data_IF_001562004296
#
_entry.id   IF_001562004296
#
_cell.length_a   1.000
_cell.length_b   1.000
_cell.length_c   1.000
_cell.angle_alpha   90.00
_cell.angle_beta   90.00
_cell.angle_gamma   90.00
#
_symmetry.space_group_name_H-M   'P 1'
#
loop_
_entity.id
_entity.type
_entity.pdbx_description
1 polymer ?
#
# COMPACT_ATOMS: atom_id res chain seq x y z
N UNK A 1 22.57 16.13 -22.64
CA UNK A 1 21.35 15.20 -23.08
C UNK A 1 20.18 16.48 -21.99
N UNK A 2 19.33 16.82 -22.84
CA UNK A 2 18.02 17.27 -22.20
C UNK A 2 17.32 16.01 -21.34
N UNK A 3 16.87 16.59 -19.56
CA UNK A 3 16.96 16.31 -18.89
C UNK A 3 14.88 15.94 -19.01
N UNK A 4 14.45 15.54 -20.06
CA UNK A 4 13.14 15.38 -19.39
C UNK A 4 12.63 15.17 -18.42
N UNK A 5 11.96 16.30 -18.10
CA UNK A 5 10.99 15.67 -16.50
C UNK A 5 10.07 15.30 -17.01
N UNK A 6 9.50 14.09 -16.23
CA UNK A 6 7.96 13.24 -16.31
C UNK A 6 6.82 14.15 -15.64
N UNK A 7 6.06 14.82 -15.58
CA UNK A 7 4.80 14.58 -14.69
C UNK A 7 3.78 13.97 -14.68
N UNK A 8 2.95 13.79 -13.84
CA UNK A 8 1.73 13.14 -13.57
C UNK A 8 1.05 13.50 -13.88
N UNK A 9 0.00 12.97 -14.95
CA UNK A 9 -1.29 13.65 -15.83
C UNK A 9 -2.52 13.10 -15.09
N UNK A 10 -2.27 11.88 -15.29
CA UNK A 10 -3.46 11.34 -14.29
C UNK A 10 -3.18 9.77 -12.88
N UNK A 11 -4.30 10.23 -11.97
CA UNK A 11 -4.16 8.88 -11.03
C UNK A 11 -5.23 8.00 -10.88
N UNK A 12 -4.84 7.17 -11.70
CA UNK A 12 -5.53 6.38 -12.09
C UNK A 12 -6.41 5.35 -10.75
N UNK A 13 -5.29 5.04 -9.50
CA UNK A 13 -6.00 4.38 -8.37
C UNK A 13 -4.90 3.22 -8.10
N UNK A 14 -5.33 2.18 -7.23
CA UNK A 14 -4.51 1.12 -6.55
C UNK A 14 -4.54 0.00 -7.23
N UNK A 15 -3.73 -0.27 -8.05
CA UNK A 15 -3.41 -1.66 -8.36
C UNK A 15 -2.27 -2.93 -7.79
N UNK A 16 -3.46 -3.68 -7.60
CA UNK A 16 -2.55 -5.23 -6.30
C UNK A 16 -2.54 -6.84 -6.85
N UNK A 17 -1.39 -7.44 -6.97
CA UNK A 17 -1.46 -8.69 -6.96
C UNK A 17 -1.12 -9.72 -5.70
N UNK A 18 -2.04 -10.78 -5.47
CA UNK A 18 -1.47 -11.56 -4.49
C UNK A 18 -1.12 -13.21 -5.03
N UNK A 19 -0.18 -13.87 -4.73
CA UNK A 19 -0.10 -15.23 -5.46
C UNK A 19 0.62 -16.27 -3.90
N UNK A 20 0.62 -17.23 -3.78
CA UNK A 20 1.01 -18.14 -3.10
C UNK A 20 1.15 -19.54 -3.65
N UNK A 21 2.55 -19.80 -2.98
CA UNK A 21 3.68 -20.57 -3.25
C UNK A 21 4.13 -22.41 -2.30
N UNK A 22 3.90 -22.88 -2.74
CA UNK A 22 4.55 -23.77 -1.69
C UNK A 22 6.48 -23.78 -1.05
N UNK A 23 6.24 -23.46 0.03
CA UNK A 23 7.68 -23.37 0.49
C UNK A 23 8.51 -24.49 0.35
N UNK A 24 9.68 -24.31 -0.14
CA UNK A 24 10.75 -25.11 -0.24
C UNK A 24 11.54 -26.39 1.21
N UNK A 25 11.13 -25.38 1.57
CA UNK A 25 11.19 -26.02 3.17
C UNK A 25 10.79 -26.91 3.55
N UNK A 26 9.40 -27.18 2.73
CA UNK A 26 8.57 -28.18 3.48
C UNK A 26 8.15 -29.67 2.63
N UNK A 27 8.90 -29.37 1.56
CA UNK A 27 9.00 -30.40 0.13
C UNK A 27 9.95 -31.86 0.83
N UNK A 28 8.75 -32.72 0.47
CA UNK A 28 9.97 -34.34 0.76
C UNK A 28 10.94 -34.17 0.43
N UNK A 29 11.18 -34.14 -1.12
CA UNK A 29 12.74 -33.75 -1.40
C UNK A 29 13.82 -33.62 -0.96
N UNK A 30 13.44 -32.03 0.16
CA UNK A 30 14.31 -31.44 1.14
C UNK A 30 15.11 -32.02 2.68
N UNK A 31 14.05 -33.46 2.83
CA UNK A 31 14.51 -34.20 3.70
C UNK A 31 16.18 -34.67 3.36
N UNK A 32 16.82 -34.82 2.72
CA UNK A 32 18.42 -35.01 1.92
C UNK A 32 19.12 -33.69 1.55
N UNK A 33 18.45 -32.66 1.33
CA UNK A 33 18.97 -31.25 0.82
C UNK A 33 19.53 -30.42 2.42
N UNK A 34 21.17 -29.82 1.94
CA UNK A 34 21.68 -29.20 3.06
C UNK A 34 20.81 -27.98 3.60
N UNK A 35 20.92 -27.31 4.21
CA UNK A 35 20.46 -25.72 5.08
C UNK A 35 20.70 -24.87 3.80
N UNK A 36 21.83 -25.38 2.83
CA UNK A 36 22.33 -24.03 2.24
C UNK A 36 21.26 -24.09 0.71
N UNK A 37 20.72 -25.05 0.56
CA UNK A 37 20.95 -25.72 -0.80
C UNK A 37 19.05 -25.61 -1.04
N UNK A 38 18.51 -25.75 0.43
CA UNK A 38 17.17 -25.39 0.89
C UNK A 38 16.93 -23.48 0.81
N UNK A 39 17.71 -22.78 1.67
CA UNK A 39 18.02 -21.64 1.43
C UNK A 39 18.29 -20.70 -0.11
N UNK A 40 18.83 -21.48 -0.94
CA UNK A 40 19.19 -21.02 -1.83
C UNK A 40 17.85 -20.97 -3.21
N UNK A 41 16.79 -22.52 -3.07
CA UNK A 41 15.76 -22.87 -3.84
C UNK A 41 14.78 -21.65 -3.20
N UNK A 42 14.62 -21.59 -1.81
CA UNK A 42 13.63 -20.48 -0.89
C UNK A 42 14.07 -19.08 -1.96
N UNK A 43 15.10 -18.59 -1.73
CA UNK A 43 15.54 -17.34 -2.20
C UNK A 43 15.73 -17.39 -3.99
N UNK A 44 15.31 -18.21 -5.09
CA UNK A 44 15.07 -18.50 -5.86
C UNK A 44 13.79 -18.13 -5.67
N UNK A 45 13.00 -19.04 -5.63
CA UNK A 45 10.91 -18.87 -5.81
C UNK A 45 10.81 -17.83 -5.21
N UNK A 46 11.09 -16.75 -3.91
CA UNK A 46 11.58 -15.67 -3.98
C UNK A 46 11.47 -14.48 -4.98
N UNK A 47 12.50 -14.80 -5.60
CA UNK A 47 13.01 -13.89 -7.06
C UNK A 47 12.23 -13.77 -7.94
N UNK A 48 11.32 -15.07 -8.07
CA UNK A 48 10.85 -15.38 -9.30
C UNK A 48 9.37 -15.03 -8.90
N UNK A 49 8.43 -15.21 -7.80
CA UNK A 49 7.21 -14.92 -7.42
C UNK A 49 7.20 -13.39 -7.55
N UNK A 50 7.94 -12.61 -6.47
CA UNK A 50 7.85 -11.38 -6.96
C UNK A 50 8.39 -10.76 -8.59
N UNK A 51 9.04 -10.92 -9.42
CA UNK A 51 9.28 -10.81 -10.57
C UNK A 51 7.40 -10.96 -11.17
N UNK A 52 7.40 -12.43 -11.09
CA UNK A 52 5.79 -12.04 -11.78
C UNK A 52 4.56 -11.46 -11.76
N UNK A 53 4.60 -11.22 -9.96
CA UNK A 53 3.91 -10.20 -9.63
C UNK A 53 3.66 -8.62 -9.54
N UNK A 54 5.18 -8.24 -10.06
CA UNK A 54 6.05 -7.25 -10.54
C UNK A 54 5.04 -7.02 -12.27
N UNK A 55 5.01 -8.00 -12.34
CA UNK A 55 4.46 -8.16 -14.31
C UNK A 55 2.98 -8.27 -14.36
N UNK A 56 2.07 -8.70 -13.08
CA UNK A 56 0.65 -8.93 -13.24
C UNK A 56 0.47 -7.68 -12.76
N UNK A 57 1.07 -7.30 -11.66
CA UNK A 57 0.57 -5.72 -11.54
C UNK A 57 0.82 -4.27 -12.56
N UNK A 58 2.17 -4.37 -12.90
CA UNK A 58 1.91 -4.12 -14.63
C UNK A 58 1.13 -4.52 -15.63
N UNK A 59 1.01 -5.11 -15.83
CA UNK A 59 -0.49 -5.51 -17.00
C UNK A 59 -1.54 -4.91 -16.52
N UNK A 60 -2.16 -5.10 -15.18
CA UNK A 60 -3.12 -5.02 -14.68
C UNK A 60 -3.38 -3.34 -14.89
N UNK A 61 -1.93 -2.47 -14.79
CA UNK A 61 -2.37 -1.09 -14.32
C UNK A 61 -2.36 -0.68 -15.70
N UNK A 62 -1.53 -1.29 -16.84
CA UNK A 62 -1.64 -1.15 -18.08
C UNK A 62 -3.24 -1.14 -19.09
N UNK A 63 -3.56 -2.71 -18.57
CA UNK A 63 -4.80 -2.26 -19.06
C UNK A 63 -6.25 -1.43 -18.20
N UNK A 64 -5.38 -0.43 -17.43
CA UNK A 64 -6.30 0.66 -17.00
C UNK A 64 -5.96 1.79 -17.75
N UNK A 65 -4.86 1.64 -18.14
CA UNK A 65 -4.51 2.69 -19.45
C UNK A 65 -3.21 3.83 -19.30
N UNK A 66 -3.11 3.09 -17.65
CA UNK A 66 -1.55 4.04 -16.96
C UNK A 66 -0.61 3.13 -18.02
N UNK A 67 0.85 4.06 -17.68
CA UNK A 67 2.09 4.04 -18.39
C UNK A 67 3.25 3.68 -16.94
N UNK A 68 2.62 3.84 -15.99
CA UNK A 68 3.59 3.75 -14.71
C UNK A 68 2.90 3.32 -13.55
N UNK A 69 3.52 2.82 -12.33
CA UNK A 69 3.17 2.38 -10.75
C UNK A 69 4.14 2.91 -10.17
N UNK A 70 3.33 4.10 -9.60
CA UNK A 70 4.65 4.57 -8.43
C UNK A 70 3.69 3.73 -7.10
N UNK A 71 4.85 4.27 -5.53
CA UNK A 71 4.09 4.05 -4.61
C UNK A 71 4.26 2.41 -4.64
N UNK A 72 5.37 1.61 -5.33
CA UNK A 72 5.36 0.01 -5.08
C UNK A 72 6.18 -0.26 -3.87
N UNK A 73 4.76 -1.55 -3.98
CA UNK A 73 5.20 -2.21 -2.38
C UNK A 73 5.54 -3.52 -2.67
N UNK A 74 6.39 -4.22 -2.40
CA UNK A 74 6.39 -5.71 -1.95
C UNK A 74 6.14 -6.32 -0.68
N UNK A 75 5.50 -7.78 -0.92
CA UNK A 75 5.78 -8.35 0.83
C UNK A 75 5.58 -9.60 0.40
N UNK A 76 6.39 -10.50 1.07
CA UNK A 76 7.28 -11.65 1.47
C UNK A 76 6.47 -12.46 2.83
N UNK A 77 5.35 -13.40 2.89
CA UNK A 77 4.72 -13.47 4.23
C UNK A 77 5.00 -14.84 4.40
N UNK A 78 6.09 -15.74 4.84
CA UNK A 78 6.09 -16.93 5.67
C UNK A 78 5.40 -17.71 6.18
N UNK A 79 4.86 -18.69 5.73
CA UNK A 79 3.03 -18.62 6.54
C UNK A 79 3.78 -19.87 7.59
N UNK A 80 5.10 -20.95 7.44
CA UNK A 80 5.66 -22.04 7.85
C UNK A 80 4.27 -22.86 8.06
N UNK A 81 4.65 -23.71 9.37
CA UNK A 81 4.05 -24.85 9.60
C UNK A 81 2.51 -24.59 9.57
N UNK A 82 1.91 -23.12 9.57
CA UNK A 82 0.77 -22.96 9.64
C UNK A 82 0.09 -23.59 7.96
N UNK A 83 0.48 -23.59 6.87
CA UNK A 83 0.31 -23.64 5.49
C UNK A 83 1.38 -24.60 4.74
N UNK A 84 2.68 -24.26 4.87
CA UNK A 84 3.79 -24.75 4.09
C UNK A 84 3.96 -24.12 3.02
N UNK A 85 3.41 -22.91 3.38
CA UNK A 85 3.14 -21.90 1.79
C UNK A 85 3.92 -20.28 2.55
N UNK A 86 4.47 -19.75 1.05
CA UNK A 86 4.96 -18.77 1.09
C UNK A 86 4.16 -17.50 0.33
N UNK A 87 3.16 -16.83 0.80
CA UNK A 87 2.28 -15.96 0.55
C UNK A 87 3.16 -14.84 0.26
N UNK A 88 3.04 -14.29 -1.20
CA UNK A 88 3.30 -13.07 -1.84
C UNK A 88 2.36 -11.87 -2.16
N UNK A 89 2.83 -10.44 -1.83
CA UNK A 89 1.97 -9.51 -1.66
C UNK A 89 2.60 -8.12 -2.59
N UNK A 90 1.96 -7.73 -3.77
CA UNK A 90 2.42 -6.61 -4.33
C UNK A 90 1.20 -5.52 -4.55
N UNK A 91 1.32 -4.58 -4.57
CA UNK A 91 0.69 -3.16 -4.96
C UNK A 91 1.00 -1.56 -5.31
N UNK A 92 0.88 -0.78 -6.06
CA UNK A 92 1.20 0.60 -6.13
C UNK A 92 0.05 1.42 -6.76
N UNK A 93 0.07 2.66 -7.03
CA UNK A 93 -0.94 3.09 -7.57
C UNK A 93 0.13 3.42 -9.13
N UNK A 94 -1.00 3.21 -9.75
CA UNK A 94 -1.30 3.24 -11.48
C UNK A 94 -1.50 4.89 -11.75
N UNK A 95 -0.43 5.51 -12.51
CA UNK A 95 -0.81 6.33 -12.83
C UNK A 95 -0.34 6.84 -14.28
N UNK A 96 -0.43 7.73 -15.19
CA UNK A 96 -0.31 8.16 -16.38
C UNK A 96 1.34 9.36 -16.26
N UNK A 97 1.88 9.11 -16.80
CA UNK A 97 3.05 10.02 -17.03
C UNK A 97 3.09 10.57 -18.60
N UNK A 98 3.58 11.83 -18.68
CA UNK A 98 4.46 12.57 -19.82
C UNK A 98 5.17 13.26 -19.49
N UNK A 99 5.88 13.99 -20.88
CA UNK A 99 6.78 15.21 -20.80
C UNK A 99 6.54 16.08 -20.40
N UNK A 100 7.20 16.88 -19.74
CA UNK A 100 6.82 18.09 -19.75
C UNK A 100 7.34 19.41 -21.26
N UNK A 101 6.31 19.16 -22.28
CA UNK A 101 7.10 19.66 -22.98
C UNK A 101 5.91 21.04 -23.87
N UNK A 102 4.57 21.25 -23.04
CA UNK A 102 3.68 22.01 -23.31
C UNK A 102 2.39 21.64 -23.29
N UNK A 103 2.04 22.66 -22.16
CA UNK A 103 0.75 22.36 -21.66
C UNK A 103 -0.08 21.52 -20.93
N UNK A 104 -0.16 21.33 -19.48
CA UNK A 104 -0.85 20.21 -18.76
C UNK A 104 -1.82 20.40 -18.47
N UNK A 105 -2.59 19.77 -19.39
CA UNK A 105 -3.91 19.76 -19.06
C UNK A 105 -4.46 18.35 -18.54
N UNK A 106 -4.05 18.33 -17.08
CA UNK A 106 -4.10 16.87 -16.28
C UNK A 106 -5.53 16.71 -16.79
N UNK A 107 -6.28 15.68 -16.61
CA UNK A 107 -6.88 14.65 -16.81
C UNK A 107 -7.07 14.42 -15.15
N UNK A 108 -7.85 15.25 -14.78
CA UNK A 108 -8.67 15.10 -13.10
C UNK A 108 -9.48 13.86 -13.31
N UNK A 109 -9.39 13.06 -13.28
CA UNK A 109 -10.26 12.04 -12.11
C UNK A 109 -9.42 10.99 -11.39
N UNK A 110 -9.23 10.67 -10.57
CA UNK A 110 -9.07 10.15 -9.59
C UNK A 110 -9.90 8.89 -9.51
N UNK A 111 -10.02 7.58 -9.81
CA UNK A 111 -10.89 6.51 -10.09
C UNK A 111 -11.42 5.83 -9.26
N UNK A 112 -10.24 5.45 -8.02
CA UNK A 112 -10.23 5.12 -6.71
C UNK A 112 -9.78 5.55 -5.48
N UNK A 113 -10.42 4.95 -4.70
CA UNK A 113 -10.12 5.89 -3.25
C UNK A 113 -9.24 5.48 -2.18
N UNK A 114 -8.00 4.77 -2.99
CA UNK A 114 -6.66 4.23 -2.27
C UNK A 114 -5.37 4.77 -2.84
N UNK A 115 -4.86 5.22 -2.46
CA UNK A 115 -3.64 5.48 -3.14
C UNK A 115 -1.85 4.92 -2.43
N UNK A 116 -1.31 4.30 -2.66
CA UNK A 116 0.19 4.30 -2.34
C UNK A 116 0.97 5.71 -2.16
N UNK A 117 0.72 6.21 -3.11
CA UNK A 117 1.56 7.84 -2.97
C UNK A 117 1.20 8.31 -1.49
N UNK A 118 2.63 8.50 -0.97
CA UNK A 118 2.46 9.73 0.01
C UNK A 118 2.13 10.91 -0.19
N UNK A 119 3.09 11.05 -1.04
CA UNK A 119 2.43 12.69 -1.35
C UNK A 119 1.84 13.08 -2.91
N UNK A 120 0.96 13.99 -3.30
CA UNK A 120 -0.38 14.16 -4.22
C UNK A 120 0.93 15.12 -5.32
N UNK A 121 0.99 15.03 -6.52
CA UNK A 121 1.13 16.01 -7.40
C UNK A 121 0.64 17.58 -6.71
N UNK A 122 1.34 18.72 -6.83
CA UNK A 122 0.95 19.98 -5.97
C UNK A 122 -0.21 20.80 -6.97
N UNK A 123 -0.64 20.16 -7.72
CA UNK A 123 -1.92 20.50 -9.06
C UNK A 123 -3.26 19.61 -8.20
N UNK A 124 -3.09 19.29 -6.87
CA UNK A 124 -4.56 18.46 -6.21
C UNK A 124 -4.17 19.61 -4.71
N UNK A 125 -5.39 19.94 -4.89
CA UNK A 125 -5.79 20.59 -3.74
C UNK A 125 -6.69 19.69 -2.69
N UNK A 126 -5.95 19.61 -1.02
CA UNK A 126 -6.82 18.24 -0.28
C UNK A 126 -6.64 19.12 1.08
N UNK A 127 -7.44 18.51 1.44
CA UNK A 127 -7.51 18.86 3.30
C UNK A 127 -7.29 17.68 3.70
N UNK A 128 -5.80 17.33 4.86
CA UNK A 128 -5.18 16.54 5.27
C UNK A 128 -6.62 16.08 6.92
N UNK A 129 -6.92 14.68 6.61
CA UNK A 129 -7.53 14.13 7.91
C UNK A 129 -6.75 13.78 8.30
N UNK A 130 -7.31 12.44 9.36
CA UNK A 130 -6.77 11.53 10.53
C UNK A 130 -6.34 10.16 9.72
N UNK A 131 -5.27 9.91 10.34
CA UNK A 131 -4.96 8.43 9.97
C UNK A 131 -6.00 7.10 10.42
N UNK A 132 -6.27 6.85 9.38
CA UNK A 132 -7.25 5.97 9.31
C UNK A 132 -6.60 3.94 9.17
N UNK A 133 -7.10 3.05 10.15
CA UNK A 133 -6.41 1.68 9.94
C UNK A 133 -7.33 0.75 10.65
N UNK A 134 -7.34 -0.12 9.70
CA UNK A 134 -8.27 -1.65 9.72
C UNK A 134 -7.72 -2.73 10.37
N UNK A 135 -7.94 -3.56 10.85
CA UNK A 135 -7.08 -4.50 11.03
C UNK A 135 -8.23 -5.91 11.46
N UNK A 136 -7.74 -7.18 10.74
CA UNK A 136 -8.37 -8.34 11.21
C UNK A 136 -7.84 -9.41 11.75
N UNK A 137 -7.88 -10.74 12.12
CA UNK A 137 -7.70 -11.82 12.41
C UNK A 137 -7.87 -13.07 12.06
N UNK A 138 -7.27 -13.93 11.45
CA UNK A 138 -7.80 -14.81 10.35
C UNK A 138 -6.93 -15.90 10.60
N UNK A 139 -7.47 -17.19 10.50
CA UNK A 139 -6.53 -18.96 11.16
C UNK A 139 -6.25 -19.21 9.82
N UNK A 140 -5.15 -19.50 9.91
CA UNK A 140 -4.48 -20.47 8.17
C UNK A 140 -4.91 -22.06 8.72
N UNK A 141 -5.44 -21.95 6.75
CA UNK A 141 -6.24 -23.33 6.65
C UNK A 141 -5.28 -23.96 5.70
N UNK A 142 -5.07 -25.21 5.28
CA UNK A 142 -4.18 -25.95 4.35
C UNK A 142 -5.27 -25.88 3.32
N UNK A 143 -5.52 -25.13 2.55
CA UNK A 143 -6.68 -24.90 1.69
C UNK A 143 -6.09 -25.01 0.16
N UNK A 144 -6.43 -25.49 -0.79
CA UNK A 144 -6.20 -25.86 -2.16
C UNK A 144 -6.33 -23.89 -3.00
N UNK A 145 -7.22 -23.69 -2.55
CA UNK A 145 -7.67 -21.87 -2.64
C UNK A 145 -7.28 -21.09 -1.65
N UNK A 146 -6.11 -21.30 -1.20
CA UNK A 146 -5.31 -20.18 -0.16
C UNK A 146 -5.10 -18.78 -1.04
N UNK A 147 -4.90 -18.60 -2.26
CA UNK A 147 -4.90 -17.66 -2.96
C UNK A 147 -5.69 -16.67 -2.75
N UNK A 148 -6.11 -17.32 -2.88
CA UNK A 148 -8.05 -16.31 -3.34
C UNK A 148 -8.74 -16.19 -2.06
N UNK A 149 -8.57 -16.98 -0.95
CA UNK A 149 -8.93 -16.91 0.12
C UNK A 149 -8.44 -15.38 1.09
N UNK A 150 -6.59 -15.35 0.85
CA UNK A 150 -5.80 -14.50 1.20
C UNK A 150 -6.28 -12.95 0.59
N UNK A 151 -6.30 -13.18 -0.67
CA UNK A 151 -7.26 -11.77 -1.57
C UNK A 151 -8.17 -11.59 -1.31
N UNK A 152 -9.36 -12.30 -0.39
CA UNK A 152 -10.45 -12.06 0.20
C UNK A 152 -10.43 -11.18 1.22
N UNK A 153 -9.24 -11.57 2.34
CA UNK A 153 -9.44 -10.68 2.94
C UNK A 153 -8.89 -9.61 2.96
N UNK A 154 -7.88 -9.66 2.35
CA UNK A 154 -7.03 -7.72 2.02
C UNK A 154 -8.41 -7.01 1.34
N UNK A 155 -8.86 -7.90 0.57
CA UNK A 155 -10.30 -7.12 -0.13
C UNK A 155 -11.36 -6.63 1.04
N UNK A 156 -11.93 -7.40 1.90
CA UNK A 156 -12.81 -6.98 2.72
C UNK A 156 -12.28 -6.22 3.46
N UNK A 157 -10.65 -5.54 4.12
CA UNK A 157 -9.86 -5.30 4.91
C UNK A 157 -10.09 -3.83 4.38
N UNK A 158 -9.54 -3.35 3.11
CA UNK A 158 -10.00 -2.44 2.20
C UNK A 158 -11.13 -1.62 2.38
N UNK A 159 -11.93 -2.28 1.96
CA UNK A 159 -13.27 -2.06 2.01
C UNK A 159 -13.87 -1.22 3.32
N UNK A 160 -13.34 -1.98 4.50
CA UNK A 160 -13.63 -1.12 5.73
C UNK A 160 -12.85 -0.43 6.04
N UNK A 161 -11.75 -0.29 5.39
CA UNK A 161 -10.62 0.83 5.39
C UNK A 161 -11.45 2.16 4.65
N UNK A 162 -11.80 2.10 3.65
CA UNK A 162 -12.69 3.09 2.91
C UNK A 162 -13.90 3.36 3.75
N UNK A 163 -14.40 2.41 4.10
CA UNK A 163 -15.70 2.88 5.42
C UNK A 163 -15.57 3.64 6.20
N UNK A 164 -14.60 3.44 7.11
CA UNK A 164 -14.12 4.10 8.26
C UNK A 164 -13.35 5.67 7.94
N UNK A 165 -13.11 5.80 6.79
CA UNK A 165 -12.52 7.17 5.93
C UNK A 165 -13.93 7.81 5.79
N UNK A 166 -14.97 7.12 4.97
CA UNK A 166 -16.02 8.01 4.28
C UNK A 166 -17.53 8.56 5.15
N UNK A 167 -16.82 7.46 6.93
CA UNK A 167 -17.46 7.56 7.79
C UNK A 167 -17.44 9.28 7.99
N UNK A 168 -16.46 9.35 8.23
CA UNK A 168 -15.43 10.55 8.19
C UNK A 168 -15.97 11.74 7.83
N UNK A 169 -15.83 11.66 6.54
CA UNK A 169 -15.91 12.72 4.91
C UNK A 169 -14.98 12.77 4.49
N UNK A 170 -13.72 11.85 4.80
CA UNK A 170 -12.67 11.83 3.86
C UNK A 170 -13.26 11.13 2.41
N UNK A 171 -12.60 11.05 1.53
CA UNK A 171 -12.90 10.38 0.20
C UNK A 171 -11.71 10.14 -0.36
N UNK A 172 -10.78 10.03 0.05
CA UNK A 172 -9.28 9.41 -0.55
C UNK A 172 -8.50 8.88 0.51
N UNK A 173 -7.93 7.71 0.55
CA UNK A 173 -6.64 7.58 1.54
C UNK A 173 -5.68 7.39 0.43
N UNK A 174 -4.49 8.08 1.45
CA UNK A 174 -3.17 8.13 0.57
C UNK A 174 -1.93 7.53 1.69
N UNK A 175 -0.58 7.24 1.01
CA UNK A 175 0.32 6.34 2.02
C UNK A 175 0.13 5.08 1.99
N UNK A 176 -1.41 4.69 1.80
CA UNK A 176 -1.58 3.07 2.01
C UNK A 176 -0.53 2.17 2.27
N UNK A 177 -0.51 1.61 3.06
CA UNK A 177 0.59 0.34 3.63
C UNK A 177 -0.51 -0.97 4.37
N UNK A 178 0.73 -2.20 3.94
CA UNK A 178 -0.15 -3.60 4.56
C UNK A 178 1.08 -3.74 5.62
N UNK A 179 0.33 -4.61 6.32
CA UNK A 179 0.80 -5.29 7.36
C UNK A 179 0.68 -6.40 7.67
N UNK A 180 1.17 -7.52 7.65
CA UNK A 180 0.98 -9.05 8.35
C UNK A 180 1.67 -9.72 9.57
N UNK A 181 1.19 -9.87 10.85
CA UNK A 181 1.84 -10.51 11.63
C UNK A 181 1.18 -12.44 11.81
N UNK A 182 2.47 -13.17 11.59
CA UNK A 182 2.23 -14.58 11.37
C UNK A 182 2.56 -15.07 13.08
N UNK A 183 1.33 -15.81 13.49
CA UNK A 183 2.06 -16.74 14.76
C UNK A 183 1.05 -17.90 14.86
N UNK A 184 1.81 -18.64 14.99
CA UNK A 184 1.37 -20.37 14.70
C UNK A 184 -0.27 -20.18 13.13
N UNK A 185 -1.06 -21.03 13.75
CA UNK A 185 -1.95 -20.65 12.68
C UNK A 185 -2.48 -19.19 13.20
N UNK A 186 -2.27 -18.48 13.32
CA UNK A 186 -2.81 -17.03 13.17
C UNK A 186 -2.37 -16.04 12.52
N UNK A 187 -2.88 -15.70 11.53
CA UNK A 187 -2.79 -14.56 10.88
C UNK A 187 -3.40 -12.49 11.23
N UNK A 188 -2.65 -11.66 12.27
CA UNK A 188 -3.20 -10.70 11.87
C UNK A 188 -2.74 -9.67 10.81
N UNK A 189 -3.92 -9.24 9.87
CA UNK A 189 -3.23 -8.10 9.15
C UNK A 189 -3.81 -7.09 9.91
N UNK A 190 -3.28 -5.87 9.16
CA UNK A 190 -3.60 -4.45 9.39
C UNK A 190 -2.99 -3.60 8.27
N UNK A 191 -4.04 -2.75 7.57
CA UNK A 191 -3.84 -1.72 6.83
C UNK A 191 -3.81 -0.81 7.39
N UNK A 192 -3.34 0.45 6.84
CA UNK A 192 -3.02 2.00 7.21
C UNK A 192 -3.09 2.86 6.03
N UNK A 193 -3.73 4.14 6.09
CA UNK A 193 -3.14 5.42 5.58
C UNK A 193 -3.85 6.32 6.00
N UNK A 194 -3.59 7.94 5.36
CA UNK A 194 -4.29 8.71 5.60
C UNK A 194 -5.44 9.61 4.82
N UNK A 195 -6.69 9.23 5.59
CA UNK A 195 -7.90 9.87 4.87
C UNK A 195 -7.63 11.61 4.89
N UNK A 196 -7.69 11.47 3.56
CA UNK A 196 -7.83 13.09 2.96
C UNK A 196 -9.20 13.50 2.11
N UNK A 197 -9.50 15.15 2.01
CA UNK A 197 -10.73 15.45 1.57
C UNK A 197 -10.32 16.17 0.02
N UNK A 198 -10.54 15.77 -0.93
CA UNK A 198 -10.28 16.04 -1.94
C UNK A 198 -10.71 17.45 -2.41
N UNK A 199 -10.34 18.49 -2.71
CA UNK A 199 -10.95 19.97 -2.99
C UNK A 199 -11.04 20.30 -4.21
N UNK A 200 -11.66 19.86 -5.49
CA UNK A 200 -12.02 20.10 -6.96
C UNK A 200 -11.73 21.64 -6.70
N UNK A 201 -10.85 22.32 -7.29
CA UNK A 201 -10.98 23.84 -6.97
C UNK A 201 -11.73 24.20 -7.88
N UNK A 202 -12.97 24.33 -7.80
CA UNK A 202 -14.26 25.20 -8.02
C UNK A 202 -14.91 25.84 -7.50
N UNK A 203 -14.73 26.04 -6.01
CA UNK A 203 -15.41 26.77 -4.97
C UNK A 203 -14.43 26.97 -3.88
N UNK A 204 -14.43 28.48 -3.92
CA UNK A 204 -13.65 29.38 -2.46
C UNK A 204 -15.08 28.98 -1.31
N UNK A 205 -14.55 28.78 -0.27
CA UNK A 205 -14.99 29.11 1.12
C UNK A 205 -14.61 28.61 2.04
N UNK A 206 -13.24 28.56 3.02
CA UNK A 206 -12.66 27.91 3.95
C UNK A 206 -13.77 28.51 5.21
N UNK A 207 -13.61 27.95 6.48
CA UNK A 207 -13.08 27.66 7.31
C UNK A 207 -13.95 26.22 7.89
N UNK A 208 -13.45 24.82 8.92
CA UNK A 208 -12.61 25.21 10.27
C UNK A 208 -11.93 23.94 10.50
N UNK A 209 -10.97 24.24 11.38
CA UNK A 209 -10.23 22.99 11.21
C UNK A 209 -10.76 22.20 12.78
N UNK A 210 -10.80 20.49 12.45
CA UNK A 210 -10.66 20.15 14.17
C UNK A 210 -9.25 19.54 14.18
N UNK A 211 -8.50 19.88 14.92
CA UNK A 211 -7.08 19.49 14.50
C UNK A 211 -7.50 18.67 16.07
N UNK A 212 -7.12 17.40 15.97
CA UNK A 212 -6.75 16.37 17.23
C UNK A 212 -5.41 16.45 17.60
N UNK A 213 -5.69 16.67 19.43
CA UNK A 213 -4.44 16.80 20.12
C UNK A 213 -3.00 15.75 20.23
N UNK A 214 -2.45 16.00 19.29
CA UNK A 214 -1.09 16.10 19.96
C UNK A 214 -0.65 16.38 21.21
N UNK A 215 -0.29 15.33 22.53
CA UNK A 215 0.38 15.84 23.86
C UNK A 215 1.76 16.62 23.45
N UNK A 216 2.22 18.65 23.04
CA UNK A 216 3.02 18.28 23.13
C UNK A 216 3.62 18.86 24.65
N UNK A 217 4.07 17.81 25.10
CA UNK A 217 5.17 18.20 26.57
C UNK A 217 5.99 19.64 25.99
N UNK A 218 5.47 20.62 26.46
CA UNK A 218 5.99 21.37 26.70
C UNK A 218 7.01 21.47 28.00
N UNK A 219 7.75 20.99 27.89
CA UNK A 219 8.50 21.28 28.65
C UNK A 219 9.46 22.65 29.16
N UNK A 220 8.99 23.71 29.79
CA UNK A 220 8.99 25.16 30.45
C UNK A 220 10.23 24.84 31.22
N UNK A 221 11.86 25.16 30.66
CA UNK A 221 12.63 25.07 31.42
C UNK A 221 13.01 26.76 30.43
N UNK A 222 12.25 27.51 31.65
CA UNK A 222 12.65 29.09 31.45
C UNK A 222 13.62 29.20 32.59
N UNK A 223 14.98 29.33 31.97
CA UNK A 223 16.17 30.15 32.42
C UNK A 223 16.14 31.59 32.33
N UNK A 224 15.48 32.22 32.94
CA UNK A 224 15.57 34.01 32.43
C UNK A 224 16.97 34.32 32.40
N UNK A 225 17.40 35.02 31.69
CA UNK A 225 18.44 36.27 31.31
C UNK A 225 18.18 37.07 32.47
N UNK A 226 19.15 37.60 33.18
CA UNK A 226 19.62 38.68 33.67
C UNK A 226 18.68 39.92 33.70
N UNK A 227 18.39 40.78 34.45
CA UNK A 227 18.99 42.06 34.57
C UNK A 227 19.17 42.39 36.26
N UNK A 228 20.01 43.30 35.87
CA UNK A 228 21.32 44.18 37.21
C UNK A 228 22.18 43.06 37.71
#
# INVERSE_FOLDING_TARGET
SIISTLSINDIIGLVSDIATVTDPEYEWIDRIRSPRASNEARQSIIRKSLRELAKNVAQKAHSLGSNAVLGYHEFVDIEGDATELITFRAFGTAVRLSQMDGKVTAGENIMHHVLSLKVLPNIYSYKCGVVVCARSTHVLTDDNDATVTRKKWWGDLKVELVRQALSLRYNLIIGYTEQISIRKKMALLSCTGTAISMILTGAENMPDCTMFHAAYFNGDASTNQKIN
#
